data_IF_893889913522
#
_entry.id   IF_893889913522
#
_cell.length_a   1.000
_cell.length_b   1.000
_cell.length_c   1.000
_cell.angle_alpha   90.00
_cell.angle_beta   90.00
_cell.angle_gamma   90.00
#
_symmetry.space_group_name_H-M   'P 1'
#
loop_
_entity.id
_entity.type
_entity.pdbx_description
1 polymer ?
#
# COMPACT_ATOMS: atom_id res chain seq x y z
N UNK A 1 -1.32 -14.24 -9.54
CA UNK A 1 -0.95 -15.18 -8.08
C UNK A 1 0.33 -15.52 -7.23
N UNK A 2 1.39 -15.78 -8.09
CA UNK A 2 2.66 -16.06 -6.66
C UNK A 2 3.69 -14.36 -6.48
N UNK A 3 3.43 -13.46 -7.16
CA UNK A 3 3.34 -12.02 -7.14
C UNK A 3 2.70 -11.96 -5.48
N UNK A 4 1.59 -12.11 -4.87
CA UNK A 4 0.36 -11.81 -4.10
C UNK A 4 0.99 -12.98 -2.94
N UNK A 5 1.41 -13.84 -3.28
CA UNK A 5 1.79 -15.09 -2.22
C UNK A 5 2.93 -14.32 -1.39
N UNK A 6 3.90 -13.98 -2.36
CA UNK A 6 5.19 -13.58 -1.99
C UNK A 6 5.57 -11.70 -0.87
N UNK A 7 4.07 -11.21 -1.08
CA UNK A 7 4.13 -9.51 -0.27
C UNK A 7 3.50 -10.29 0.54
N UNK A 8 2.36 -11.58 0.91
CA UNK A 8 2.11 -12.01 2.12
C UNK A 8 3.27 -12.71 3.05
N UNK A 9 3.80 -13.38 2.22
CA UNK A 9 4.73 -14.30 2.87
C UNK A 9 6.25 -12.83 4.04
N UNK A 10 6.75 -11.91 3.15
CA UNK A 10 7.01 -11.02 3.33
C UNK A 10 6.24 -10.13 4.14
N UNK A 11 5.22 -9.35 4.05
CA UNK A 11 4.59 -8.61 5.40
C UNK A 11 4.34 -10.04 6.89
N UNK A 12 3.74 -10.92 6.18
CA UNK A 12 3.85 -12.11 7.61
C UNK A 12 5.32 -11.88 8.50
N UNK A 13 6.21 -11.84 8.17
CA UNK A 13 7.10 -12.09 8.43
C UNK A 13 7.91 -10.48 9.40
N UNK A 14 7.25 -9.68 8.72
CA UNK A 14 7.73 -7.75 8.98
C UNK A 14 6.74 -7.37 9.85
N UNK A 15 5.20 -8.17 10.08
CA UNK A 15 4.55 -7.49 10.94
C UNK A 15 5.43 -8.00 12.37
N UNK A 16 6.33 -8.76 12.93
CA UNK A 16 6.21 -8.66 14.10
C UNK A 16 7.02 -7.94 14.51
N UNK A 17 8.19 -7.54 13.68
CA UNK A 17 9.04 -6.95 13.94
C UNK A 17 9.75 -5.48 13.72
N UNK A 18 9.77 -4.01 14.30
CA UNK A 18 10.32 -2.55 13.83
C UNK A 18 11.42 -2.54 13.12
N UNK A 19 12.18 -3.29 12.99
CA UNK A 19 13.43 -3.40 12.14
C UNK A 19 13.96 -4.89 12.12
N UNK A 20 14.13 -5.43 10.88
CA UNK A 20 15.00 -6.64 10.31
C UNK A 20 16.25 -6.43 9.69
N UNK A 21 17.12 -6.89 9.80
CA UNK A 21 18.16 -6.96 9.63
C UNK A 21 18.12 -7.89 7.69
N UNK A 22 18.68 -6.66 6.73
CA UNK A 22 18.31 -7.66 5.64
C UNK A 22 19.00 -8.98 5.02
N UNK A 23 20.51 -9.29 5.39
CA UNK A 23 20.89 -10.36 5.71
C UNK A 23 19.91 -11.60 5.90
N UNK A 24 19.58 -11.09 7.57
CA UNK A 24 18.66 -12.29 8.60
C UNK A 24 17.25 -12.42 7.48
N UNK A 25 16.80 -11.33 6.80
CA UNK A 25 15.58 -12.11 6.23
C UNK A 25 15.95 -12.62 4.74
N UNK A 26 17.17 -12.63 3.96
CA UNK A 26 17.47 -13.26 3.14
C UNK A 26 17.77 -14.57 3.05
N UNK A 27 18.56 -14.75 4.11
CA UNK A 27 19.09 -16.24 4.78
C UNK A 27 17.41 -16.90 5.42
N UNK A 28 16.68 -16.52 5.89
CA UNK A 28 15.19 -17.10 6.33
C UNK A 28 14.50 -17.14 5.11
N UNK A 29 14.82 -16.92 3.75
CA UNK A 29 13.89 -17.04 2.87
C UNK A 29 14.85 -18.03 1.61
N UNK A 30 16.34 -18.06 1.98
CA UNK A 30 16.91 -18.86 1.34
C UNK A 30 17.31 -18.47 -0.08
N UNK A 31 17.33 -16.97 0.08
CA UNK A 31 17.95 -16.09 -1.17
C UNK A 31 18.96 -15.34 -1.21
N UNK A 32 19.71 -14.80 -1.73
CA UNK A 32 20.56 -13.71 -1.88
C UNK A 32 20.35 -12.36 -1.71
N UNK A 33 21.10 -11.15 -0.58
CA UNK A 33 20.08 -9.88 -0.44
C UNK A 33 19.66 -8.97 -1.85
N UNK A 34 20.68 -9.38 -2.63
CA UNK A 34 20.61 -8.67 -4.34
C UNK A 34 19.43 -9.20 -4.39
N UNK A 35 18.74 -10.26 -4.43
CA UNK A 35 17.26 -10.82 -5.23
C UNK A 35 16.19 -10.24 -3.98
N UNK A 36 16.52 -10.33 -2.96
CA UNK A 36 15.37 -9.69 -2.21
C UNK A 36 15.59 -8.12 -2.32
N UNK A 37 16.47 -7.20 -2.03
CA UNK A 37 16.22 -5.88 -3.01
C UNK A 37 15.63 -6.16 -4.00
N UNK A 38 15.56 -6.24 -4.92
CA UNK A 38 14.87 -6.44 -6.30
C UNK A 38 13.90 -6.78 -6.61
N UNK A 39 13.52 -7.56 -5.34
CA UNK A 39 11.83 -8.53 -5.20
C UNK A 39 11.28 -7.20 -4.44
N UNK A 40 11.71 -7.08 -3.12
CA UNK A 40 10.65 -6.05 -2.75
C UNK A 40 10.68 -4.91 -3.21
N UNK A 41 11.54 -4.56 -4.05
CA UNK A 41 11.61 -3.00 -4.81
C UNK A 41 9.78 -2.51 -5.46
N UNK A 42 9.49 -3.35 -6.13
CA UNK A 42 7.98 -3.18 -6.83
C UNK A 42 7.08 -2.98 -5.51
N UNK A 43 7.24 -3.98 -4.69
CA UNK A 43 6.05 -3.78 -3.58
C UNK A 43 6.31 -2.18 -2.33
N UNK A 44 7.40 -2.33 -1.80
CA UNK A 44 7.56 -0.79 -1.28
C UNK A 44 7.31 0.75 -2.28
N UNK A 45 7.45 0.42 -3.37
CA UNK A 45 7.21 1.43 -4.77
C UNK A 45 5.89 1.57 -4.62
N UNK A 46 5.02 0.71 -4.96
CA UNK A 46 3.56 0.21 -4.84
C UNK A 46 2.83 0.73 -3.83
N UNK A 47 3.72 0.67 -2.74
CA UNK A 47 3.10 1.24 -1.57
C UNK A 47 2.15 -0.29 -0.55
N UNK A 48 2.45 -1.35 -1.15
CA UNK A 48 1.83 -2.22 -0.59
C UNK A 48 2.14 -3.29 0.28
N UNK A 49 3.75 -2.70 0.49
CA UNK A 49 4.35 -3.62 1.53
C UNK A 49 4.98 -2.11 2.56
N UNK A 50 4.67 -1.69 3.68
CA UNK A 50 4.48 -0.63 4.13
C UNK A 50 6.18 -0.86 5.38
N UNK A 51 7.23 -0.84 4.42
CA UNK A 51 8.37 -1.02 4.91
C UNK A 51 9.68 0.21 3.86
N UNK A 52 10.37 0.65 4.40
CA UNK A 52 11.69 0.91 3.80
C UNK A 52 13.34 0.57 4.32
N UNK A 53 13.90 0.25 2.95
CA UNK A 53 15.20 -0.16 2.85
C UNK A 53 16.10 0.72 2.83
N UNK A 54 16.96 0.42 4.06
CA UNK A 54 18.16 0.86 4.32
C UNK A 54 19.45 0.46 3.90
N UNK A 55 19.74 0.46 3.07
CA UNK A 55 20.73 -0.52 2.04
C UNK A 55 22.62 -0.30 2.59
N UNK A 56 22.24 1.09 3.38
CA UNK A 56 23.67 1.12 4.21
C UNK A 56 24.06 0.87 5.10
N UNK A 57 22.99 0.67 5.86
CA UNK A 57 22.84 -0.40 7.78
C UNK A 57 22.10 -1.71 7.36
N UNK A 58 21.94 -1.52 6.00
CA UNK A 58 21.66 -3.18 5.84
C UNK A 58 20.42 -3.76 6.67
N UNK A 59 19.30 -2.87 7.01
CA UNK A 59 18.32 -3.01 7.88
C UNK A 59 17.08 -2.48 6.84
N UNK A 60 15.75 -3.17 6.93
CA UNK A 60 14.61 -2.80 6.46
C UNK A 60 13.56 -2.77 8.08
N UNK A 61 13.00 -1.27 7.85
CA UNK A 61 12.30 -0.73 8.86
C UNK A 61 11.03 -0.87 8.83
N UNK A 62 10.04 -1.23 9.42
CA UNK A 62 8.69 -1.24 9.53
C UNK A 62 8.11 0.24 9.43
N UNK A 63 7.24 0.69 8.43
CA UNK A 63 6.13 1.95 8.50
C UNK A 63 4.75 1.13 9.09
N UNK A 64 4.72 1.39 10.74
CA UNK A 64 3.19 0.79 11.45
C UNK A 64 1.98 2.31 11.51
N UNK A 65 1.65 2.13 9.90
CA UNK A 65 0.59 2.87 10.28
C UNK A 65 -0.32 2.63 11.11
N UNK A 66 -0.82 3.09 12.13
CA UNK A 66 -1.93 2.80 12.64
C UNK A 66 -3.40 2.69 12.35
N UNK A 67 -4.17 1.69 12.29
CA UNK A 67 -5.72 1.24 11.60
C UNK A 67 -6.10 2.73 11.74
N UNK A 68 -6.71 3.75 12.75
CA UNK A 68 -7.00 4.83 12.46
C UNK A 68 -6.62 5.87 11.72
N UNK A 69 -5.45 5.65 11.29
CA UNK A 69 -4.89 6.31 9.95
C UNK A 69 -5.70 6.01 8.47
N UNK A 70 -5.51 4.77 8.28
CA UNK A 70 -6.04 3.93 7.61
C UNK A 70 -7.44 3.96 7.21
N UNK A 71 -8.63 3.79 8.09
CA UNK A 71 -9.75 4.12 8.37
C UNK A 71 -9.79 5.58 7.82
N UNK A 72 -9.49 6.58 8.25
CA UNK A 72 -9.73 7.83 8.05
C UNK A 72 -9.51 8.37 6.20
N UNK A 73 -8.11 7.74 5.91
CA UNK A 73 -8.23 7.57 4.40
C UNK A 73 -9.13 7.42 3.61
N UNK A 74 -9.60 5.82 3.90
CA UNK A 74 -10.62 5.21 3.13
C UNK A 74 -11.66 5.65 3.59
N UNK A 75 -12.42 6.08 4.20
CA UNK A 75 -13.22 7.20 4.51
C UNK A 75 -13.15 8.42 3.66
N UNK A 76 -12.60 9.34 3.35
CA UNK A 76 -12.20 10.24 2.57
C UNK A 76 -12.26 9.90 1.20
N UNK A 77 -11.42 9.03 0.91
CA UNK A 77 -11.23 8.28 -0.98
C UNK A 77 -12.83 7.75 -0.89
N UNK A 78 -13.67 6.97 -0.03
CA UNK A 78 -14.69 6.44 -0.36
C UNK A 78 -15.50 7.61 -0.74
N UNK A 79 -15.48 8.48 0.28
CA UNK A 79 -16.54 10.32 0.38
C UNK A 79 -16.62 11.02 -0.90
N UNK A 80 -14.89 11.31 -1.38
CA UNK A 80 -14.62 11.81 -2.58
C UNK A 80 -15.13 11.00 -3.17
N UNK A 81 -15.00 9.84 -3.91
CA UNK A 81 -16.20 9.27 -4.77
C UNK A 81 -17.57 9.24 -4.94
N UNK A 82 -18.02 9.38 -3.94
CA UNK A 82 -19.48 9.79 -4.12
C UNK A 82 -19.93 10.76 -4.46
N UNK A 83 -19.28 11.77 -3.68
CA UNK A 83 -19.35 13.16 -4.12
C UNK A 83 -19.29 13.68 -5.23
N UNK A 84 -18.14 12.97 -6.44
CA UNK A 84 -18.21 13.36 -7.55
C UNK A 84 -19.53 12.28 -8.70
N UNK A 85 -20.10 11.08 -8.33
CA UNK A 85 -20.95 10.64 -8.39
C UNK A 85 -22.11 11.83 -8.49
N UNK A 86 -22.41 12.44 -7.35
CA UNK A 86 -23.53 13.20 -6.73
C UNK A 86 -24.03 14.45 -7.56
N UNK A 87 -22.47 14.79 -7.81
CA UNK A 87 -22.27 16.18 -8.10
C UNK A 87 -22.58 15.90 -10.05
N UNK A 88 -22.17 14.50 -10.59
CA UNK A 88 -22.05 14.45 -12.02
C UNK A 88 -23.62 14.08 -12.37
N UNK A 89 -24.42 13.44 -11.43
CA UNK A 89 -25.72 12.99 -11.87
C UNK A 89 -26.71 14.19 -11.82
N UNK A 90 -26.20 15.39 -10.59
CA UNK A 90 -26.90 16.56 -10.04
C UNK A 90 -27.43 17.31 -11.44
N UNK A 91 -25.92 17.44 -11.89
CA UNK A 91 -25.62 18.60 -13.12
C UNK A 91 -26.46 17.73 -14.26
N UNK A 92 -26.45 16.43 -14.60
CA UNK A 92 -27.58 16.00 -15.70
C UNK A 92 -28.76 16.21 -15.02
N UNK A 93 -29.84 16.10 -14.00
CA UNK A 93 -30.69 16.87 -13.48
C UNK A 93 -31.41 17.90 -14.16
N UNK A 94 -30.33 19.26 -13.52
CA UNK A 94 -30.43 20.29 -13.88
C UNK A 94 -30.73 20.82 -15.21
N UNK A 95 -29.66 20.11 -15.86
CA UNK A 95 -29.56 20.63 -17.34
C UNK A 95 -30.76 20.14 -18.03
N UNK A 96 -31.38 18.79 -17.77
CA UNK A 96 -32.73 18.12 -18.23
C UNK A 96 -33.91 19.08 -17.96
N UNK A 97 -33.77 19.49 -16.53
CA UNK A 97 -34.52 20.83 -15.91
C UNK A 97 -35.02 22.35 -16.59
N UNK A 98 -33.71 22.10 -17.01
CA UNK A 98 -33.67 23.44 -17.97
C UNK A 98 -34.06 23.71 -19.32
N UNK A 99 -34.01 22.08 -19.65
CA UNK A 99 -34.62 21.97 -21.48
C UNK A 99 -36.31 22.08 -21.36
N UNK A 100 -37.18 21.78 -20.08
CA UNK A 100 -38.34 21.44 -19.93
C UNK A 100 -39.35 22.85 -19.62
N UNK A 101 -38.40 23.80 -19.55
CA UNK A 101 -39.12 25.77 -19.39
C UNK A 101 -38.89 26.35 -20.90
#
# INVERSE_FOLDING_TARGET
YVKEMRLRAYAQLLQSYKVVGLESMAQSFGVSVDWLDRDLAPFIASQRLPCTIDRVKGVIETQRAGDKNKQYTDVVKQGDQLITKLQKYGQVVRLRGSERT
#
